data_IF_709422705494
#
_entry.id   IF_709422705494
#
_cell.length_a   1.000
_cell.length_b   1.000
_cell.length_c   1.000
_cell.angle_alpha   90.00
_cell.angle_beta   90.00
_cell.angle_gamma   90.00
#
_symmetry.space_group_name_H-M   'P 1'
#
loop_
_entity.id
_entity.type
_entity.pdbx_description
1 polymer ?
#
# COMPACT_ATOMS: atom_id res chain seq x y z
N UNK A 1 -19.60 -26.12 15.61
CA UNK A 1 -17.94 -27.33 15.50
C UNK A 1 -16.82 -25.87 15.49
N UNK A 2 -16.08 -26.36 16.70
CA UNK A 2 -15.08 -25.49 16.66
C UNK A 2 -14.08 -25.58 15.94
N UNK A 3 -13.25 -24.30 15.33
CA UNK A 3 -12.71 -23.86 14.54
C UNK A 3 -10.91 -24.74 14.97
N UNK A 4 -10.35 -25.46 14.15
CA UNK A 4 -8.95 -26.09 14.66
C UNK A 4 -8.13 -24.87 15.05
N UNK A 5 -7.20 -25.04 16.47
CA UNK A 5 -6.38 -24.35 16.90
C UNK A 5 -5.36 -24.17 15.91
N UNK A 6 -4.88 -23.14 15.70
CA UNK A 6 -4.09 -22.71 14.65
C UNK A 6 -2.81 -21.53 15.24
N UNK A 7 -1.42 -22.34 14.92
CA UNK A 7 -0.62 -20.94 15.34
C UNK A 7 -0.25 -20.47 14.30
N UNK A 8 0.10 -19.16 14.53
CA UNK A 8 -0.28 -17.89 13.66
C UNK A 8 0.91 -17.56 13.94
N UNK A 9 1.73 -17.24 12.71
CA UNK A 9 2.75 -15.68 12.88
C UNK A 9 2.60 -14.57 12.29
N UNK A 10 2.71 -12.95 13.09
CA UNK A 10 2.29 -11.93 12.66
C UNK A 10 3.99 -11.63 12.06
N UNK A 11 4.33 -10.76 11.47
CA UNK A 11 5.32 -9.97 11.36
C UNK A 11 4.91 -8.78 11.36
N UNK A 12 5.96 -7.68 11.65
CA UNK A 12 5.46 -6.46 11.78
C UNK A 12 4.72 -6.27 12.56
N UNK A 13 4.47 -7.24 13.92
CA UNK A 13 3.76 -7.57 15.02
C UNK A 13 3.44 -5.85 15.80
N UNK A 14 3.97 -4.71 15.70
CA UNK A 14 3.28 -3.66 16.11
C UNK A 14 2.73 -2.37 15.12
N UNK A 15 2.71 -3.02 14.00
CA UNK A 15 1.64 -2.44 13.40
C UNK A 15 0.25 -2.48 13.82
N UNK A 16 -0.45 -1.68 13.56
CA UNK A 16 -2.23 -1.04 14.02
C UNK A 16 -2.64 -2.25 13.06
N UNK A 17 -2.57 -2.81 11.85
CA UNK A 17 -3.67 -3.60 11.68
C UNK A 17 -2.85 -5.51 12.04
N UNK A 18 -1.62 -5.15 12.11
CA UNK A 18 -1.20 -6.54 13.00
C UNK A 18 -1.48 -7.11 14.27
N UNK A 19 -1.40 -5.37 14.99
CA UNK A 19 -2.53 -5.80 16.41
C UNK A 19 -3.90 -6.32 16.28
N UNK A 20 -4.84 -5.37 15.40
CA UNK A 20 -6.02 -6.28 15.32
C UNK A 20 -6.24 -7.13 14.91
N UNK A 21 -5.77 -7.65 14.15
CA UNK A 21 -5.80 -8.74 13.73
C UNK A 21 -5.20 -10.06 14.67
N UNK A 22 -4.47 -9.70 15.32
CA UNK A 22 -4.09 -10.93 16.15
C UNK A 22 -4.63 -10.65 17.58
N UNK A 23 -5.98 -9.72 17.49
CA UNK A 23 -6.46 -9.51 19.00
C UNK A 23 -7.77 -10.63 18.47
N UNK A 24 -8.17 -10.49 17.07
CA UNK A 24 -9.29 -11.01 16.53
C UNK A 24 -8.90 -12.77 16.74
N UNK A 25 -8.04 -13.28 16.35
CA UNK A 25 -6.97 -14.43 16.32
C UNK A 25 -7.11 -14.91 17.36
N UNK A 26 -6.35 -14.37 18.23
CA UNK A 26 -6.33 -14.43 20.12
C UNK A 26 -7.60 -15.25 20.13
N UNK A 27 -8.75 -13.98 20.39
CA UNK A 27 -10.09 -14.05 20.79
C UNK A 27 -10.55 -15.23 20.25
N UNK A 28 -10.59 -16.12 19.09
CA UNK A 28 -10.89 -17.32 18.59
C UNK A 28 -10.41 -18.41 18.85
N UNK A 29 -9.25 -18.21 19.81
CA UNK A 29 -8.41 -19.28 20.13
C UNK A 29 -7.23 -19.81 19.67
N UNK A 30 -6.60 -18.84 18.60
CA UNK A 30 -5.38 -19.33 18.36
C UNK A 30 -4.33 -18.82 18.70
N UNK A 31 -3.33 -20.01 19.18
CA UNK A 31 -1.87 -19.43 19.51
C UNK A 31 -0.80 -18.32 18.37
N UNK A 32 -1.01 -17.22 18.29
CA UNK A 32 -0.94 -15.61 17.92
C UNK A 32 0.79 -15.27 18.25
N UNK A 33 1.47 -15.81 17.35
CA UNK A 33 3.32 -15.35 17.67
C UNK A 33 3.74 -13.68 16.91
N UNK A 34 4.04 -12.83 17.88
CA UNK A 34 4.43 -11.86 16.98
C UNK A 34 6.27 -11.70 16.97
N UNK A 35 5.99 -11.18 15.61
CA UNK A 35 7.73 -10.92 15.69
C UNK A 35 8.05 -10.01 15.05
N UNK A 36 8.84 -9.08 15.51
CA UNK A 36 9.25 -7.72 14.80
C UNK A 36 10.65 -7.35 14.88
N UNK A 37 11.18 -6.32 14.78
CA UNK A 37 12.77 -5.36 14.77
C UNK A 37 11.78 -4.57 16.27
N UNK A 38 13.42 -5.33 17.21
CA UNK A 38 13.62 -4.01 18.39
C UNK A 38 14.80 -3.55 17.69
N UNK A 39 14.96 -2.02 17.99
CA UNK A 39 16.22 -1.33 17.07
C UNK A 39 16.80 -0.99 18.78
N UNK A 40 15.91 -1.36 20.04
CA UNK A 40 15.96 -0.83 20.94
C UNK A 40 15.48 -2.53 22.03
N UNK A 41 16.03 -3.11 23.25
CA UNK A 41 15.01 -4.26 23.44
C UNK A 41 14.04 -3.61 24.32
N UNK A 42 12.92 -4.17 24.29
CA UNK A 42 11.63 -3.68 24.91
C UNK A 42 10.85 -2.46 24.52
N UNK A 43 11.09 -2.01 23.56
CA UNK A 43 10.62 -0.40 23.31
C UNK A 43 9.12 -0.63 22.43
N UNK A 44 9.05 -2.59 21.86
CA UNK A 44 8.51 -3.09 20.51
C UNK A 44 6.74 -2.90 20.88
N UNK A 45 6.08 -2.12 20.85
CA UNK A 45 4.68 -2.37 21.21
C UNK A 45 3.94 -3.70 21.37
N UNK A 46 3.97 -4.56 20.34
CA UNK A 46 3.89 -5.82 20.40
C UNK A 46 3.80 -6.68 21.58
N UNK A 47 4.90 -6.46 22.33
CA UNK A 47 5.54 -7.13 23.46
C UNK A 47 4.70 -6.83 24.50
N UNK A 48 3.87 -6.07 24.44
CA UNK A 48 2.85 -5.75 25.61
C UNK A 48 1.78 -6.20 25.35
N UNK A 49 1.22 -6.51 24.04
CA UNK A 49 -0.18 -6.93 23.51
C UNK A 49 -0.40 -8.44 24.62
N UNK A 50 -1.31 -8.63 25.02
CA UNK A 50 -2.03 -9.74 25.41
C UNK A 50 -2.58 -10.77 24.23
N UNK A 51 -2.51 -10.23 22.77
CA UNK A 51 -3.33 -11.00 21.75
C UNK A 51 -1.99 -11.73 21.24
N UNK A 52 -0.40 -11.58 21.34
CA UNK A 52 0.49 -12.52 21.53
C UNK A 52 0.35 -13.06 22.45
N UNK A 53 0.18 -14.93 22.06
CA UNK A 53 1.05 -15.47 22.87
C UNK A 53 2.39 -15.63 23.26
N UNK A 54 2.64 -15.07 21.95
CA UNK A 54 4.78 -14.93 22.47
C UNK A 54 4.77 -13.76 21.65
N UNK A 55 6.08 -13.05 22.03
CA UNK A 55 6.58 -11.98 20.88
C UNK A 55 7.91 -12.45 21.16
N UNK A 56 9.17 -12.25 19.86
CA UNK A 56 9.85 -12.50 19.30
C UNK A 56 10.28 -11.38 18.45
N UNK A 57 12.03 -10.41 18.82
CA UNK A 57 12.37 -10.08 17.51
C UNK A 57 12.89 -10.93 16.75
N UNK A 58 13.19 -10.01 15.34
CA UNK A 58 13.62 -11.17 14.01
C UNK A 58 14.61 -12.14 14.62
N UNK A 59 15.85 -11.06 15.61
CA UNK A 59 17.22 -12.07 15.84
C UNK A 59 16.50 -13.22 16.78
N UNK A 60 15.91 -13.50 18.06
CA UNK A 60 15.30 -14.46 18.55
C UNK A 60 14.35 -15.55 17.63
N UNK A 61 13.74 -15.15 16.32
CA UNK A 61 12.96 -15.80 15.67
C UNK A 61 13.69 -16.72 14.98
N UNK A 62 14.33 -16.45 14.38
CA UNK A 62 15.19 -17.20 13.61
C UNK A 62 15.51 -18.25 14.63
N UNK A 63 16.25 -17.97 15.64
CA UNK A 63 16.67 -18.99 16.25
C UNK A 63 16.08 -19.88 16.93
N UNK A 64 14.87 -19.90 17.92
CA UNK A 64 14.02 -20.37 18.23
C UNK A 64 12.73 -20.67 17.62
N UNK A 65 12.01 -20.35 16.07
CA UNK A 65 10.96 -20.88 15.63
C UNK A 65 11.62 -21.83 14.75
N UNK A 66 12.85 -21.87 15.18
CA UNK A 66 13.41 -22.90 13.99
C UNK A 66 13.35 -24.05 13.76
N UNK A 67 12.52 -24.76 14.86
CA UNK A 67 11.93 -26.09 14.99
C UNK A 67 10.37 -26.21 14.96
N UNK A 68 9.44 -25.51 14.94
CA UNK A 68 8.37 -24.93 15.22
C UNK A 68 7.76 -25.52 14.02
N UNK A 69 6.62 -26.30 13.93
CA UNK A 69 5.77 -25.89 13.13
C UNK A 69 4.69 -24.60 12.96
N UNK A 70 4.76 -23.95 12.09
CA UNK A 70 3.90 -22.98 11.78
C UNK A 70 2.65 -22.77 11.36
N UNK A 71 1.42 -22.72 11.43
CA UNK A 71 0.43 -23.47 10.18
C UNK A 71 0.29 -22.25 9.32
N UNK A 72 -0.17 -20.68 9.73
CA UNK A 72 -0.29 -19.76 8.98
C UNK A 72 1.00 -18.63 9.38
N UNK A 73 1.31 -18.16 8.06
CA UNK A 73 2.00 -16.69 8.02
C UNK A 73 1.55 -15.73 7.79
N UNK A 74 1.63 -14.30 8.28
CA UNK A 74 1.09 -13.28 7.66
C UNK A 74 1.91 -12.49 7.83
N UNK A 75 2.52 -11.89 6.89
CA UNK A 75 3.51 -10.88 6.71
C UNK A 75 3.17 -8.94 6.81
N UNK A 76 3.39 -8.75 7.39
CA UNK A 76 2.97 -6.98 7.61
C UNK A 76 3.87 -5.97 7.27
N UNK A 77 5.53 -6.48 7.32
CA UNK A 77 6.69 -5.67 6.84
C UNK A 77 7.12 -6.81 5.47
N UNK A 78 8.42 -6.04 4.87
CA UNK A 78 8.80 -5.76 3.96
C UNK A 78 8.75 -7.59 4.35
N UNK A 79 8.55 -8.60 2.63
CA UNK A 79 8.47 -9.74 3.21
C UNK A 79 9.87 -9.89 2.30
N UNK A 80 10.68 -9.38 2.16
CA UNK A 80 12.65 -9.76 2.07
C UNK A 80 13.43 -10.46 3.20
N UNK A 81 12.58 -9.31 4.34
CA UNK A 81 13.53 -9.78 5.55
C UNK A 81 12.90 -11.66 6.25
N UNK A 82 11.72 -11.12 5.69
CA UNK A 82 10.77 -12.67 6.29
C UNK A 82 10.68 -13.99 5.57
N UNK A 83 11.39 -13.97 4.53
CA UNK A 83 11.13 -15.20 3.47
C UNK A 83 11.32 -16.79 4.38
N UNK A 84 12.84 -16.53 4.75
CA UNK A 84 13.53 -17.72 5.60
C UNK A 84 12.39 -18.17 7.07
N UNK A 85 11.83 -17.02 7.30
CA UNK A 85 10.81 -17.60 8.51
C UNK A 85 9.50 -17.73 8.22
N UNK A 86 8.88 -17.41 6.61
CA UNK A 86 7.46 -17.64 6.21
C UNK A 86 7.61 -18.97 5.35
N UNK A 87 8.73 -19.39 4.71
CA UNK A 87 8.99 -20.16 4.47
C UNK A 87 9.01 -21.85 4.73
N UNK A 88 8.83 -21.75 6.40
CA UNK A 88 8.57 -22.69 7.73
C UNK A 88 6.85 -22.87 7.60
N UNK A 89 6.37 -21.72 7.10
CA UNK A 89 4.57 -22.03 7.53
C UNK A 89 4.09 -22.74 6.29
N UNK A 90 2.90 -23.44 7.14
CA UNK A 90 2.40 -24.76 6.26
C UNK A 90 1.53 -23.68 5.05
N UNK A 91 1.06 -22.33 5.30
CA UNK A 91 0.48 -21.09 4.52
C UNK A 91 1.11 -20.30 4.89
N UNK A 92 1.12 -19.27 3.52
CA UNK A 92 1.93 -17.86 3.85
C UNK A 92 0.35 -17.26 3.08
N UNK A 93 -0.01 -16.32 3.74
CA UNK A 93 -0.86 -14.89 3.22
C UNK A 93 -0.07 -14.07 2.58
N UNK A 94 0.95 -14.33 1.53
CA UNK A 94 1.71 -13.30 0.69
C UNK A 94 1.97 -13.78 -0.51
N UNK A 95 1.75 -13.32 -1.70
CA UNK A 95 2.38 -13.16 -2.97
C UNK A 95 3.14 -12.14 -3.28
N UNK A 96 3.86 -12.46 -3.70
CA UNK A 96 4.20 -10.97 -4.41
C UNK A 96 4.06 -11.23 -5.81
N UNK A 97 3.41 -9.87 -6.57
CA UNK A 97 2.61 -10.46 -7.78
C UNK A 97 2.97 -9.70 -8.55
N UNK A 98 3.95 -8.40 -8.47
CA UNK A 98 4.24 -7.64 -9.68
C UNK A 98 5.36 -7.01 -8.55
N UNK A 99 6.79 -7.17 -9.76
CA UNK A 99 8.01 -6.83 -9.73
C UNK A 99 7.94 -4.58 -9.43
N UNK A 100 7.33 -4.33 -10.23
CA UNK A 100 7.07 -2.58 -10.44
C UNK A 100 5.66 -2.23 -10.55
N UNK A 101 5.21 -1.26 -10.94
CA UNK A 101 4.01 -0.45 -11.59
C UNK A 101 3.71 -0.98 -12.70
N UNK A 102 5.16 -0.98 -13.59
CA UNK A 102 4.44 -1.24 -15.24
C UNK A 102 4.29 -3.00 -15.45
N UNK A 103 4.65 -3.91 -14.73
CA UNK A 103 4.39 -5.06 -14.29
C UNK A 103 2.70 -5.54 -14.27
N UNK A 104 2.50 -4.43 -13.23
CA UNK A 104 0.89 -4.42 -13.14
C UNK A 104 0.16 -4.23 -14.02
N UNK A 105 0.45 -2.81 -15.07
CA UNK A 105 -0.19 -2.69 -16.35
C UNK A 105 -0.33 -3.49 -17.29
N UNK A 106 0.94 -3.72 -17.34
CA UNK A 106 1.00 -4.91 -18.55
C UNK A 106 0.11 -6.16 -18.15
N UNK A 107 0.12 -6.29 -16.78
CA UNK A 107 -0.92 -7.70 -16.55
C UNK A 107 -2.44 -7.16 -16.37
N UNK A 108 -2.98 -5.84 -15.95
CA UNK A 108 -4.18 -5.53 -16.10
C UNK A 108 -4.89 -5.57 -17.83
N UNK A 109 -3.82 -5.14 -18.50
CA UNK A 109 -4.19 -4.65 -19.88
C UNK A 109 -4.18 -6.04 -20.59
N UNK A 110 -3.69 -7.36 -20.06
CA UNK A 110 -3.48 -8.39 -20.93
C UNK A 110 -4.55 -9.51 -20.34
N UNK A 111 -4.54 -9.28 -18.74
CA UNK A 111 -5.48 -10.42 -18.27
C UNK A 111 -6.86 -9.81 -17.51
N UNK A 112 -7.13 -8.72 -17.32
CA UNK A 112 -8.14 -8.40 -16.96
C UNK A 112 -8.98 -7.71 -17.78
N UNK A 113 -10.04 -8.41 -17.54
CA UNK A 113 -11.45 -7.88 -18.97
C UNK A 113 -11.64 -6.59 -19.28
N UNK A 114 -11.90 -5.96 -20.34
CA UNK A 114 -12.08 -4.54 -20.56
C UNK A 114 -13.14 -4.13 -19.50
N UNK A 115 -12.42 -2.52 -18.66
CA UNK A 115 -13.29 -2.23 -17.66
C UNK A 115 -13.14 -0.85 -17.83
N UNK A 116 -14.07 -0.21 -17.20
CA UNK A 116 -13.99 1.41 -17.06
C UNK A 116 -12.95 1.98 -16.65
N UNK A 117 -12.09 1.33 -15.92
CA UNK A 117 -10.99 1.64 -14.97
C UNK A 117 -10.05 0.68 -15.99
N UNK A 118 -9.01 2.24 -16.08
CA UNK A 118 -7.76 2.26 -17.38
C UNK A 118 -6.46 2.26 -16.59
N UNK A 119 -5.34 2.14 -16.97
CA UNK A 119 -4.36 2.09 -16.43
C UNK A 119 -3.46 2.96 -17.31
N UNK A 120 -2.26 3.23 -16.61
CA UNK A 120 -1.77 4.88 -17.04
C UNK A 120 -0.97 4.10 -18.27
N UNK A 121 -1.00 4.97 -19.47
CA UNK A 121 -0.05 4.77 -21.01
C UNK A 121 1.32 4.23 -20.26
N UNK A 122 2.05 3.31 -21.03
CA UNK A 122 2.86 2.69 -20.69
C UNK A 122 3.77 2.18 -22.17
N UNK A 123 4.75 3.06 -22.58
CA UNK A 123 5.89 2.45 -24.03
C UNK A 123 7.00 2.33 -23.34
N UNK A 124 7.70 1.07 -24.06
CA UNK A 124 8.94 0.95 -24.18
C UNK A 124 9.38 1.54 -25.41
N UNK A 125 10.74 2.91 -24.81
CA UNK A 125 11.07 3.46 -25.97
C UNK A 125 12.82 2.90 -26.24
N UNK A 126 13.34 2.61 -27.89
CA UNK A 126 14.73 2.33 -28.18
C UNK A 126 15.12 3.64 -28.32
N UNK A 127 14.57 4.53 -29.14
CA UNK A 127 14.93 5.86 -29.45
C UNK A 127 14.62 7.24 -29.31
N UNK A 128 15.40 8.21 -29.53
CA UNK A 128 14.98 9.46 -28.87
C UNK A 128 14.01 9.48 -29.82
N UNK A 129 14.03 9.52 -31.33
CA UNK A 129 12.85 9.59 -31.90
C UNK A 129 11.54 9.53 -31.85
N UNK A 130 11.36 8.30 -31.16
CA UNK A 130 10.25 7.75 -30.97
C UNK A 130 9.68 8.29 -29.76
N UNK A 131 10.00 9.06 -28.05
CA UNK A 131 9.48 9.38 -27.41
C UNK A 131 9.62 11.14 -28.19
N UNK A 132 9.95 11.56 -29.22
CA UNK A 132 9.45 12.67 -29.79
C UNK A 132 7.74 12.36 -30.68
N UNK A 133 7.66 11.24 -31.37
CA UNK A 133 6.96 10.94 -31.99
C UNK A 133 5.49 10.51 -30.59
N UNK A 134 5.66 9.71 -30.02
CA UNK A 134 4.72 9.44 -28.93
C UNK A 134 4.48 10.94 -28.04
N UNK A 135 4.87 11.83 -27.78
CA UNK A 135 4.78 13.16 -27.83
C UNK A 135 3.86 13.62 -28.37
N UNK A 136 4.40 13.84 -29.85
CA UNK A 136 3.14 14.25 -30.94
C UNK A 136 1.44 13.60 -30.71
N UNK A 137 1.79 12.65 -30.95
CA UNK A 137 0.49 11.80 -30.56
C UNK A 137 -0.15 12.15 -29.35
N UNK A 138 0.20 12.46 -28.25
CA UNK A 138 -0.62 12.93 -26.75
C UNK A 138 -0.26 13.99 -26.32
N UNK A 139 -0.21 15.34 -27.05
CA UNK A 139 -0.40 16.48 -26.81
C UNK A 139 -0.36 17.29 -25.78
N UNK A 140 -1.31 17.00 -24.80
CA UNK A 140 -1.75 16.80 -23.28
C UNK A 140 -1.77 16.37 -21.96
N UNK A 141 -0.73 14.76 -22.39
CA UNK A 141 -0.34 13.80 -21.69
C UNK A 141 1.09 14.76 -21.48
N UNK A 142 1.03 14.31 -19.92
CA UNK A 142 2.58 14.29 -19.37
C UNK A 142 3.39 12.76 -18.83
N UNK A 143 4.33 12.46 -19.01
CA UNK A 143 4.75 11.31 -19.36
C UNK A 143 6.09 11.69 -18.05
N UNK A 144 6.54 10.23 -17.56
CA UNK A 144 8.03 9.84 -16.37
C UNK A 144 8.54 9.32 -17.66
N UNK A 145 9.84 9.65 -17.62
CA UNK A 145 10.52 8.72 -18.54
C UNK A 145 11.75 8.29 -17.53
N UNK A 146 11.60 6.99 -17.37
CA UNK A 146 12.21 5.90 -16.46
C UNK A 146 13.38 4.58 -17.33
N UNK A 147 14.33 4.75 -16.38
CA UNK A 147 15.29 3.24 -17.18
C UNK A 147 14.95 2.00 -17.08
N UNK A 148 14.45 1.20 -18.13
CA UNK A 148 14.37 -0.12 -17.84
C UNK A 148 14.45 -1.05 -16.86
N UNK A 149 14.43 -1.72 -15.86
CA UNK A 149 15.11 -2.47 -15.49
C UNK A 149 16.00 -3.69 -16.25
N UNK A 150 17.07 -4.12 -15.39
CA UNK A 150 18.17 -4.80 -16.44
C UNK A 150 17.80 -5.93 -16.96
N UNK A 151 16.62 -6.33 -15.75
CA UNK A 151 16.07 -8.02 -16.05
C UNK A 151 14.95 -7.91 -17.09
N UNK A 152 14.51 -6.61 -17.56
CA UNK A 152 13.69 -6.70 -18.73
C UNK A 152 14.28 -6.40 -19.79
N UNK A 153 16.01 -6.82 -19.80
CA UNK A 153 16.34 -6.43 -21.40
C UNK A 153 15.75 -7.92 -22.24
N UNK A 154 15.48 -7.80 -23.41
CA UNK A 154 15.36 -8.07 -23.91
C UNK A 154 14.74 -9.19 -24.22
N UNK A 155 13.79 -10.12 -24.15
CA UNK A 155 13.26 -11.41 -24.94
C UNK A 155 12.64 -11.28 -26.02
N UNK A 156 13.57 -11.55 -27.07
CA UNK A 156 13.34 -11.40 -28.74
C UNK A 156 12.14 -11.89 -28.79
N UNK A 157 11.27 -13.18 -27.71
CA UNK A 157 10.31 -13.54 -28.67
C UNK A 157 8.64 -12.99 -28.10
N UNK A 158 9.15 -11.73 -27.39
CA UNK A 158 7.70 -11.22 -27.04
C UNK A 158 7.41 -9.75 -27.84
N UNK A 159 8.42 -9.15 -28.90
CA UNK A 159 8.31 -8.45 -29.17
C UNK A 159 6.94 -8.38 -30.54
N UNK A 160 6.33 -9.48 -30.93
CA UNK A 160 5.26 -9.66 -31.79
C UNK A 160 3.60 -9.46 -31.12
N UNK A 161 4.04 -8.92 -29.78
CA UNK A 161 2.67 -8.45 -29.60
C UNK A 161 2.39 -6.85 -29.43
N UNK A 162 1.92 -6.56 -30.62
CA UNK A 162 1.27 -5.52 -31.80
C UNK A 162 0.67 -3.86 -30.91
N UNK A 163 1.23 -3.33 -29.47
CA UNK A 163 1.42 -2.36 -28.74
C UNK A 163 2.11 -1.27 -29.97
N UNK A 164 3.44 -1.78 -30.48
CA UNK A 164 4.06 -0.72 -31.39
C UNK A 164 3.19 -0.34 -32.50
N UNK A 165 3.27 1.33 -32.93
CA UNK A 165 2.38 1.93 -33.25
C UNK A 165 2.14 1.36 -35.40
N UNK A 166 2.38 0.19 -35.77
CA UNK A 166 1.74 -0.37 -36.81
C UNK A 166 0.78 -1.40 -37.03
N UNK A 167 -0.64 -1.15 -36.99
CA UNK A 167 -1.43 -1.97 -37.34
C UNK A 167 -1.65 -2.88 -38.07
N UNK A 168 -1.28 -4.64 -37.52
CA UNK A 168 -1.77 -5.58 -38.42
C UNK A 168 -2.71 -6.41 -38.04
N UNK A 169 -3.64 -7.80 -37.99
CA UNK A 169 -4.61 -8.23 -37.60
C UNK A 169 -4.11 -9.47 -36.82
N UNK A 170 -4.88 -9.81 -35.55
CA UNK A 170 -4.57 -10.27 -34.67
C UNK A 170 -4.62 -11.86 -34.58
N UNK A 171 -3.47 -12.28 -34.23
CA UNK A 171 -3.65 -14.16 -34.31
C UNK A 171 -3.88 -14.75 -32.68
N UNK A 172 -4.38 -15.67 -32.66
CA UNK A 172 -4.68 -16.47 -31.05
C UNK A 172 -3.97 -17.98 -30.82
N UNK A 173 -2.72 -17.22 -30.30
CA UNK A 173 -2.36 -18.35 -29.94
C UNK A 173 -1.15 -18.40 -28.82
N UNK A 174 -1.05 -17.87 -27.68
CA UNK A 174 0.04 -17.77 -26.92
C UNK A 174 -0.51 -18.37 -25.47
N UNK A 175 0.19 -19.63 -24.87
CA UNK A 175 -0.22 -20.19 -24.24
C UNK A 175 1.41 -20.78 -23.71
N UNK A 176 2.04 -20.66 -22.31
CA UNK A 176 2.83 -21.08 -21.79
C UNK A 176 4.43 -19.73 -21.46
N UNK A 177 4.10 -19.09 -20.87
CA UNK A 177 5.11 -18.23 -20.05
C UNK A 177 4.85 -18.37 -18.38
N UNK A 178 5.51 -19.35 -17.81
CA UNK A 178 5.25 -19.36 -16.56
C UNK A 178 5.70 -18.94 -15.46
N UNK A 179 5.31 -18.67 -14.39
CA UNK A 179 5.55 -17.83 -13.39
C UNK A 179 6.96 -17.44 -13.20
N UNK A 180 8.09 -16.86 -12.92
CA UNK A 180 9.01 -16.53 -12.43
C UNK A 180 9.63 -16.83 -11.04
N UNK A 181 10.21 -17.90 -10.81
CA UNK A 181 10.75 -18.11 -9.31
C UNK A 181 11.86 -17.18 -8.83
N UNK A 182 11.89 -15.69 -8.60
CA UNK A 182 12.94 -15.22 -7.42
C UNK A 182 14.33 -15.24 -7.70
N UNK A 183 14.35 -13.98 -8.14
CA UNK A 183 16.26 -13.82 -8.40
C UNK A 183 16.13 -12.43 -7.24
N UNK A 184 17.53 -13.02 -6.64
CA UNK A 184 18.08 -12.40 -5.71
C UNK A 184 18.05 -10.46 -6.24
N UNK A 185 17.54 -9.46 -5.49
CA UNK A 185 17.66 -8.10 -5.82
C UNK A 185 19.02 -7.90 -5.52
N UNK A 186 19.84 -7.18 -6.69
CA UNK A 186 21.15 -6.52 -6.31
C UNK A 186 20.53 -5.35 -5.89
N UNK A 187 21.26 -4.54 -5.01
CA UNK A 187 20.97 -3.16 -5.14
C UNK A 187 21.02 -2.15 -5.72
N UNK A 188 19.39 -1.77 -5.47
CA UNK A 188 19.00 -0.71 -6.91
C UNK A 188 19.84 0.44 -6.48
N UNK A 189 20.08 1.09 -8.16
CA UNK A 189 20.70 2.35 -8.16
C UNK A 189 19.26 3.13 -7.50
N UNK A 190 20.01 4.43 -7.15
CA UNK A 190 18.93 5.45 -6.40
C UNK A 190 18.22 5.83 -7.82
N UNK A 191 16.82 5.82 -7.35
CA UNK A 191 15.81 6.36 -8.54
C UNK A 191 15.91 7.98 -8.74
N UNK A 192 17.11 8.29 -8.56
CA UNK A 192 17.44 9.99 -8.51
C UNK A 192 17.09 10.79 -10.20
N UNK A 193 17.07 9.90 -11.00
CA UNK A 193 17.02 10.85 -12.70
C UNK A 193 15.62 10.33 -12.79
N UNK A 194 14.27 10.40 -12.59
CA UNK A 194 13.10 11.01 -13.10
C UNK A 194 12.52 12.27 -13.58
N UNK A 195 12.42 11.86 -15.41
CA UNK A 195 12.08 13.30 -16.08
C UNK A 195 10.96 13.47 -16.00
N UNK A 196 10.31 14.34 -15.65
CA UNK A 196 8.88 14.86 -16.26
C UNK A 196 9.00 15.43 -17.50
N UNK A 197 8.23 15.05 -18.39
CA UNK A 197 8.02 15.41 -19.77
C UNK A 197 6.87 15.55 -19.86
N UNK A 198 6.21 16.95 -20.53
CA UNK A 198 5.12 17.33 -21.12
C UNK A 198 5.52 17.72 -22.79
N UNK A 199 4.63 17.59 -23.66
CA UNK A 199 4.39 18.89 -24.92
C UNK A 199 4.46 20.33 -24.48
N UNK A 200 3.58 20.35 -23.44
CA UNK A 200 3.30 21.71 -23.23
C UNK A 200 4.56 22.27 -22.25
N UNK A 201 5.57 21.99 -21.88
CA UNK A 201 6.26 21.79 -20.91
C UNK A 201 7.48 21.48 -21.74
N UNK A 202 7.66 21.22 -23.02
CA UNK A 202 9.15 20.97 -23.74
C UNK A 202 9.71 22.32 -23.92
N UNK A 203 10.63 22.73 -23.11
CA UNK A 203 11.88 23.53 -23.25
C UNK A 203 13.06 23.10 -23.69
N UNK A 204 14.11 24.06 -23.86
CA UNK A 204 15.32 23.27 -24.59
C UNK A 204 16.17 22.65 -23.19
N UNK A 205 15.65 23.13 -22.04
CA UNK A 205 16.75 22.01 -21.20
C UNK A 205 16.17 20.91 -21.01
N UNK A 206 14.68 20.55 -20.98
CA UNK A 206 13.97 19.06 -21.12
C UNK A 206 14.62 18.51 -22.66
N UNK A 207 14.77 19.00 -23.49
CA UNK A 207 15.27 18.25 -24.71
C UNK A 207 16.45 18.43 -24.85
N UNK A 208 17.54 18.75 -23.90
CA UNK A 208 18.79 18.59 -23.70
C UNK A 208 18.94 17.69 -23.03
N UNK A 209 18.34 17.72 -21.81
CA UNK A 209 17.99 16.82 -20.91
C UNK A 209 18.18 14.99 -21.40
N UNK A 210 16.72 14.87 -22.69
CA UNK A 210 16.26 14.05 -23.47
C UNK A 210 17.91 13.15 -24.02
N UNK A 211 18.22 13.93 -24.72
CA UNK A 211 19.26 14.16 -25.99
C UNK A 211 20.69 13.79 -24.94
N UNK A 212 20.51 14.41 -24.09
CA UNK A 212 22.29 13.32 -22.95
C UNK A 212 21.96 12.19 -22.58
N UNK A 213 20.62 11.24 -22.50
CA UNK A 213 20.30 10.34 -22.16
C UNK A 213 20.66 9.05 -22.85
N UNK A 214 21.14 8.26 -22.63
CA UNK A 214 21.49 7.25 -23.01
C UNK A 214 20.58 5.80 -23.40
N UNK A 215 19.50 6.65 -24.67
CA UNK A 215 18.42 6.03 -25.00
C UNK A 215 19.30 4.88 -26.19
N UNK A 216 18.61 3.49 -26.24
CA UNK A 216 19.25 2.92 -27.40
C UNK A 216 18.74 1.63 -27.33
N UNK A 217 18.67 0.72 -28.75
CA UNK A 217 18.00 -0.68 -28.83
C UNK A 217 18.65 -1.86 -27.34
N UNK A 218 19.57 -1.19 -26.84
CA UNK A 218 19.98 -2.28 -25.85
C UNK A 218 20.48 -1.63 -24.25
N UNK A 219 19.30 -0.61 -24.20
CA UNK A 219 19.29 0.23 -23.11
C UNK A 219 17.58 1.04 -23.49
N UNK A 220 17.10 0.42 -23.13
CA UNK A 220 15.37 0.53 -23.74
C UNK A 220 14.99 1.79 -22.41
N UNK A 221 13.89 2.57 -22.59
CA UNK A 221 13.49 3.27 -21.47
C UNK A 221 12.35 2.99 -21.58
N UNK A 222 11.45 3.46 -20.30
CA UNK A 222 9.89 3.61 -20.95
C UNK A 222 9.24 5.00 -20.56
N UNK A 223 8.41 5.28 -21.26
CA UNK A 223 7.50 6.37 -20.91
C UNK A 223 6.40 6.19 -20.54
N UNK A 224 6.18 6.37 -19.28
CA UNK A 224 4.77 6.44 -18.45
C UNK A 224 3.99 7.32 -18.25
N UNK A 225 2.97 7.39 -18.43
CA UNK A 225 1.88 8.50 -17.96
C UNK A 225 1.44 8.74 -16.62
N UNK A 226 1.97 9.99 -16.45
CA UNK A 226 2.10 10.84 -15.34
C UNK A 226 0.36 10.89 -15.38
N UNK A 227 -0.50 10.29 -14.35
CA UNK A 227 -1.73 10.85 -14.00
C UNK A 227 -1.97 11.98 -12.73
N UNK A 228 -2.37 13.38 -13.05
CA UNK A 228 -2.11 14.10 -12.63
C UNK A 228 -3.47 14.88 -12.58
N UNK A 229 -3.68 15.03 -10.81
CA UNK A 229 -5.43 15.90 -10.46
C UNK A 229 -5.72 14.65 -10.43
N UNK A 230 -7.29 14.90 -9.53
CA UNK A 230 -8.78 13.87 -9.48
C UNK A 230 -8.34 13.75 -7.87
N UNK A 231 -9.15 12.53 -7.22
CA UNK A 231 -9.10 12.08 -6.33
C UNK A 231 -8.55 10.89 -5.95
N UNK A 232 -7.56 10.99 -5.17
CA UNK A 232 -7.04 9.03 -4.78
C UNK A 232 -8.38 8.33 -3.58
N UNK A 233 -7.80 7.35 -4.56
CA UNK A 233 -8.89 6.29 -3.93
C UNK A 233 -8.18 5.01 -3.99
N UNK A 234 -8.46 3.85 -2.83
CA UNK A 234 -7.25 2.94 -2.59
C UNK A 234 -8.37 2.20 -2.40
N UNK A 235 -8.42 0.91 -3.08
CA UNK A 235 -9.45 -0.19 -2.59
C UNK A 235 -8.25 -1.67 -2.13
N UNK A 236 -8.81 -2.17 -0.97
CA UNK A 236 -8.25 -2.99 0.29
C UNK A 236 -8.97 -4.47 -0.02
N UNK A 237 -8.09 -5.62 -0.64
CA UNK A 237 -8.90 -7.01 -0.40
C UNK A 237 -7.74 -7.87 0.29
N UNK A 238 -8.44 -8.80 0.62
CA UNK A 238 -7.94 -10.13 1.11
C UNK A 238 -8.65 -11.23 0.15
N UNK A 239 -7.75 -11.79 -0.82
CA UNK A 239 -8.02 -12.64 -2.01
C UNK A 239 -8.05 -14.08 -1.68
N UNK A 240 -8.64 -15.00 -1.86
CA UNK A 240 -8.63 -16.33 -2.04
C UNK A 240 -8.56 -17.32 -3.41
N UNK A 241 -7.49 -17.49 -3.86
CA UNK A 241 -8.15 -17.45 -5.38
C UNK A 241 -8.80 -16.80 -6.33
N UNK A 242 -9.64 -16.84 -6.98
CA UNK A 242 -10.70 -16.06 -7.43
C UNK A 242 -11.93 -14.96 -6.77
N UNK A 243 -11.27 -15.52 -5.43
CA UNK A 243 -13.00 -14.87 -4.48
C UNK A 243 -12.35 -13.98 -3.48
N UNK A 244 -12.87 -12.63 -3.27
CA UNK A 244 -12.51 -11.63 -1.91
C UNK A 244 -13.31 -11.93 -1.33
N UNK A 245 -12.82 -12.07 -0.34
CA UNK A 245 -12.43 -12.71 0.93
C UNK A 245 -12.86 -11.30 1.81
N UNK A 246 -12.42 -10.32 2.10
CA UNK A 246 -13.25 -9.01 2.44
C UNK A 246 -13.10 -8.15 1.20
N UNK A 247 -13.44 -6.73 1.98
CA UNK A 247 -12.93 -5.61 0.67
C UNK A 247 -13.61 -4.52 1.33
N UNK A 248 -12.63 -3.54 1.36
CA UNK A 248 -12.61 -1.99 1.87
C UNK A 248 -11.95 -0.72 0.63
N UNK A 249 -13.00 0.23 0.57
CA UNK A 249 -12.06 1.13 0.48
C UNK A 249 -11.93 2.38 0.50
N UNK A 250 -10.83 3.36 0.14
CA UNK A 250 -10.45 4.44 1.20
C UNK A 250 -9.99 5.24 0.75
N UNK A 251 -10.01 6.76 0.83
CA UNK A 251 -9.30 8.06 0.27
C UNK A 251 -8.70 8.49 1.78
N UNK A 252 -7.54 9.11 0.74
CA UNK A 252 -6.46 9.63 1.93
C UNK A 252 -7.44 10.96 2.60
N UNK A 253 -7.20 11.52 4.00
CA UNK A 253 -7.53 12.15 4.56
C UNK A 253 -7.31 13.14 4.33
N UNK A 254 -8.06 14.51 3.20
CA UNK A 254 -7.73 15.37 2.77
C UNK A 254 -7.99 16.81 4.06
N UNK A 255 -6.72 17.15 4.92
CA UNK A 255 -6.55 18.65 5.08
C UNK A 255 -6.93 19.58 4.67
N UNK A 256 -7.55 20.95 5.23
CA UNK A 256 -7.91 22.14 4.56
C UNK A 256 -6.83 22.65 3.47
N UNK A 257 -5.93 22.34 3.51
CA UNK A 257 -4.34 22.74 2.66
C UNK A 257 -4.12 21.94 1.96
N UNK A 258 -5.44 20.71 1.05
CA UNK A 258 -5.11 19.89 0.17
C UNK A 258 -3.71 19.17 0.49
N UNK A 259 -3.23 19.12 1.34
CA UNK A 259 -1.88 18.36 1.79
C UNK A 259 -2.46 16.91 2.31
N UNK A 260 -2.48 15.99 1.97
CA UNK A 260 -2.62 14.46 2.44
C UNK A 260 -1.65 14.10 3.58
N UNK A 261 -2.32 14.04 4.46
CA UNK A 261 -1.17 13.49 5.61
C UNK A 261 -0.93 11.93 5.26
N UNK A 262 0.16 11.40 5.20
CA UNK A 262 0.66 10.29 5.36
C UNK A 262 -0.39 9.06 6.29
N UNK A 263 -0.78 7.96 6.20
CA UNK A 263 -1.19 7.10 6.95
C UNK A 263 -2.61 7.47 7.51
N UNK A 264 -3.23 8.49 6.96
CA UNK A 264 -4.53 8.89 7.58
C UNK A 264 -5.55 8.79 6.24
N UNK A 265 -6.82 7.91 6.49
CA UNK A 265 -7.79 8.13 5.54
C UNK A 265 -8.95 7.84 6.12
N UNK A 266 -10.08 8.05 5.37
CA UNK A 266 -11.51 8.13 5.56
C UNK A 266 -12.13 6.73 4.40
N UNK A 267 -12.58 5.52 5.28
CA UNK A 267 -13.38 4.91 4.59
C UNK A 267 -14.69 5.18 3.49
N UNK A 268 -14.50 5.11 2.15
CA UNK A 268 -15.47 5.56 1.46
C UNK A 268 -16.87 4.93 1.38
N UNK A 269 -18.59 5.26 1.39
CA UNK A 269 -19.33 5.02 1.57
C UNK A 269 -19.72 3.88 0.15
N UNK A 270 -20.34 2.61 1.09
CA UNK A 270 -20.97 2.15 -0.35
C UNK A 270 -22.03 2.51 -0.98
N UNK A 271 -22.78 3.33 -0.78
CA UNK A 271 -23.42 3.98 -1.28
C UNK A 271 -23.33 5.10 -2.44
N UNK A 272 -21.76 5.07 -2.53
CA UNK A 272 -20.65 5.81 -3.30
C UNK A 272 -20.78 4.89 -4.79
N UNK A 273 -21.15 5.62 -6.14
CA UNK A 273 -21.33 4.55 -7.09
C UNK A 273 -19.52 3.89 -7.34
N UNK A 274 -18.41 4.81 -6.99
CA UNK A 274 -17.14 4.53 -7.00
C UNK A 274 -16.59 3.39 -5.93
N UNK A 275 -17.43 2.52 -5.07
CA UNK A 275 -17.26 1.67 -4.31
C UNK A 275 -17.68 0.63 -5.18
N UNK A 276 -18.78 0.08 -5.95
CA UNK A 276 -19.30 -0.89 -7.18
C UNK A 276 -18.25 -0.86 -8.13
N UNK A 277 -18.05 0.22 -8.44
CA UNK A 277 -16.78 0.04 -10.06
C UNK A 277 -15.80 -0.43 -9.51
N UNK A 278 -14.85 -0.66 -8.53
CA UNK A 278 -13.74 -0.38 -8.00
C UNK A 278 -13.98 -1.94 -7.61
N UNK A 279 -15.20 -2.45 -6.74
CA UNK A 279 -15.65 -3.36 -6.19
C UNK A 279 -15.41 -4.93 -7.24
N UNK A 280 -15.93 -4.51 -8.53
CA UNK A 280 -16.20 -5.00 -9.73
C UNK A 280 -14.74 -5.69 -10.36
N UNK A 281 -14.18 -4.75 -10.68
CA UNK A 281 -12.87 -4.41 -10.93
C UNK A 281 -11.65 -5.30 -10.15
N UNK A 282 -11.96 -5.14 -8.86
CA UNK A 282 -11.11 -6.47 -7.42
C UNK A 282 -11.55 -7.63 -7.75
N UNK A 283 -12.45 -8.00 -8.36
CA UNK A 283 -12.89 -9.14 -8.54
C UNK A 283 -12.47 -9.60 -9.86
N UNK A 284 -12.53 -9.26 -10.95
CA UNK A 284 -11.74 -9.19 -12.14
C UNK A 284 -10.54 -9.71 -12.16
N UNK A 285 -10.40 -8.83 -11.18
CA UNK A 285 -8.72 -9.04 -11.13
C UNK A 285 -8.23 -9.76 -10.43
N UNK A 286 -8.76 -9.77 -9.41
CA UNK A 286 -8.67 -11.74 -8.64
C UNK A 286 -8.46 -12.81 -9.49
N UNK A 287 -9.84 -13.05 -10.57
CA UNK A 287 -10.20 -13.84 -10.95
C UNK A 287 -8.77 -14.46 -12.08
N UNK A 288 -8.81 -12.79 -12.72
CA UNK A 288 -7.43 -12.59 -13.82
C UNK A 288 -6.18 -13.57 -12.76
N UNK A 289 -5.92 -13.12 -12.12
CA UNK A 289 -4.90 -13.50 -11.09
C UNK A 289 -4.67 -14.96 -10.17
N UNK A 290 -5.76 -15.42 -10.84
CA UNK A 290 -6.06 -16.94 -9.98
C UNK A 290 -6.05 -17.65 -11.68
N UNK A 291 -6.54 -17.36 -13.07
CA UNK A 291 -6.20 -17.55 -14.09
C UNK A 291 -4.74 -17.74 -14.56
N UNK A 292 -4.01 -16.64 -14.26
CA UNK A 292 -3.05 -16.39 -14.33
C UNK A 292 -1.36 -17.30 -13.77
N UNK A 293 -1.79 -17.51 -12.35
CA UNK A 293 -1.68 -18.80 -11.39
C UNK A 293 -1.12 -20.09 -11.47
N UNK A 294 -1.98 -20.37 -12.76
CA UNK A 294 -1.73 -21.94 -13.92
C UNK A 294 -2.79 -22.91 -13.20
N UNK A 295 -3.42 -22.71 -12.01
CA UNK A 295 -4.76 -23.82 -11.63
C UNK A 295 -3.79 -24.91 -11.76
N UNK A 296 -3.09 -25.38 -12.09
CA UNK A 296 -2.70 -26.91 -12.16
C UNK A 296 -2.42 -27.29 -10.93
N UNK A 297 -1.48 -26.96 -9.79
CA UNK A 297 -0.62 -27.29 -8.80
C UNK A 297 -1.58 -27.34 -7.26
N UNK A 298 -3.15 -27.21 -7.46
CA UNK A 298 -4.03 -27.33 -6.26
C UNK A 298 -4.23 -26.32 -5.19
N UNK A 299 -3.16 -25.38 -5.85
CA UNK A 299 -2.59 -24.02 -4.83
C UNK A 299 -3.54 -22.70 -5.05
N UNK A 300 -4.30 -22.47 -4.45
CA UNK A 300 -5.17 -20.95 -4.50
C UNK A 300 -4.56 -20.24 -3.46
N UNK A 301 -4.17 -19.28 -4.11
CA UNK A 301 -3.19 -18.94 -2.98
C UNK A 301 -4.00 -17.52 -2.01
N UNK A 302 -3.73 -17.24 -1.10
CA UNK A 302 -4.38 -16.02 -0.34
C UNK A 302 -3.45 -14.88 -0.41
N UNK A 303 -3.95 -13.79 -0.85
CA UNK A 303 -3.05 -12.85 -0.79
C UNK A 303 -3.51 -11.53 -0.36
N UNK A 304 -3.27 -10.28 0.23
CA UNK A 304 -4.10 -9.05 -0.09
C UNK A 304 -3.86 -8.17 -1.13
N UNK A 305 -4.62 -7.43 -1.26
CA UNK A 305 -4.58 -6.76 -3.09
C UNK A 305 -5.12 -5.43 -1.84
N UNK A 306 -3.89 -4.57 -2.69
CA UNK A 306 -4.15 -3.07 -2.44
C UNK A 306 -3.97 -1.91 -3.75
N UNK A 307 -5.13 -1.39 -4.17
CA UNK A 307 -4.79 -1.41 -5.32
C UNK A 307 -5.19 0.29 -5.10
N UNK A 308 -4.44 1.23 -5.48
CA UNK A 308 -4.57 2.42 -5.76
C UNK A 308 -5.07 2.83 -7.03
N UNK A 309 -5.65 4.30 -6.85
CA UNK A 309 -6.78 4.80 -7.62
C UNK A 309 -6.43 6.35 -7.86
N UNK A 310 -6.79 7.04 -9.16
CA UNK A 310 -6.83 8.38 -9.64
C UNK A 310 -8.48 8.56 -9.97
N UNK A 311 -9.29 8.86 -9.51
CA UNK A 311 -10.16 9.33 -10.15
C UNK A 311 -10.58 10.75 -10.25
N UNK A 312 -10.68 11.15 -11.69
CA UNK A 312 -10.56 12.39 -12.32
C UNK A 312 -12.05 12.92 -12.89
N UNK A 313 -12.97 13.58 -12.49
CA UNK A 313 -13.77 14.03 -13.56
C UNK A 313 -13.88 14.91 -14.51
N UNK A 314 -14.30 14.84 -15.46
CA UNK A 314 -13.73 15.60 -16.41
C UNK A 314 -14.93 16.21 -17.28
N UNK A 315 -15.21 17.14 -17.46
CA UNK A 315 -16.22 17.61 -18.03
C UNK A 315 -15.88 17.90 -19.69
N UNK A 316 -16.83 16.47 -20.48
CA UNK A 316 -17.10 16.79 -21.95
C UNK A 316 -18.48 16.92 -22.69
N UNK A 317 -18.43 18.25 -23.21
CA UNK A 317 -19.74 18.87 -23.54
C UNK A 317 -20.95 18.89 -22.32
N UNK A 318 -21.74 18.24 -22.67
CA UNK A 318 -22.78 18.84 -21.25
C UNK A 318 -22.80 17.23 -20.57
N UNK A 319 -21.66 16.23 -20.23
CA UNK A 319 -21.55 15.00 -19.57
C UNK A 319 -20.00 15.38 -18.57
N UNK A 320 -20.50 15.10 -17.55
CA UNK A 320 -19.86 14.83 -16.09
C UNK A 320 -18.82 13.22 -16.75
N UNK A 321 -17.99 13.06 -17.49
CA UNK A 321 -17.91 11.64 -17.23
C UNK A 321 -16.14 11.17 -16.20
N UNK A 322 -16.07 10.04 -15.70
CA UNK A 322 -15.88 9.81 -14.36
C UNK A 322 -14.58 8.93 -14.85
N UNK A 323 -12.88 9.66 -15.18
CA UNK A 323 -11.92 8.52 -15.82
C UNK A 323 -11.51 8.04 -14.28
N UNK A 324 -11.44 7.06 -14.16
CA UNK A 324 -10.91 6.18 -13.31
C UNK A 324 -9.11 5.50 -13.67
N UNK A 325 -8.51 5.28 -13.22
CA UNK A 325 -7.21 4.73 -13.57
C UNK A 325 -6.62 4.14 -12.08
N UNK A 326 -6.00 2.61 -12.65
CA UNK A 326 -5.70 2.38 -11.35
C UNK A 326 -3.80 2.65 -11.69
N UNK A 327 -3.23 3.22 -10.94
CA UNK A 327 -1.98 3.23 -10.36
C UNK A 327 -0.81 2.06 -10.22
N UNK A 328 -1.30 1.57 -8.86
CA UNK A 328 -0.35 0.45 -8.41
C UNK A 328 -1.12 -0.25 -7.78
N UNK A 329 -0.74 -1.37 -7.64
CA UNK A 329 -0.41 -2.73 -6.39
C UNK A 329 0.18 -3.38 -5.67
N UNK A 330 0.07 -3.63 -4.59
CA UNK A 330 0.89 -3.74 -3.39
C UNK A 330 0.17 -4.67 -2.75
N UNK A 331 0.78 -6.14 -1.74
CA UNK A 331 0.38 -7.13 -1.37
C UNK A 331 0.63 -6.74 0.36
N UNK A 332 0.98 -5.43 0.79
CA UNK A 332 1.13 -5.22 2.22
C UNK A 332 -0.74 -4.98 2.89
N UNK A 333 -0.81 -5.71 3.45
CA UNK A 333 -1.99 -5.42 4.44
C UNK A 333 -2.36 -3.83 4.95
N UNK A 334 -3.32 -3.12 4.20
CA UNK A 334 -3.28 -1.76 4.54
C UNK A 334 -3.94 -1.55 6.16
N UNK A 335 -4.07 -0.21 6.35
CA UNK A 335 -4.00 -0.30 7.96
C UNK A 335 -5.68 -0.02 8.06
N UNK A 336 -6.72 -0.20 7.26
CA UNK A 336 -8.12 0.05 6.83
C UNK A 336 -8.69 -1.89 7.24
N UNK A 337 -7.50 -2.24 7.68
CA UNK A 337 -7.85 -3.66 8.20
C UNK A 337 -8.35 -3.41 9.67
N UNK A 338 -7.92 -2.83 10.61
CA UNK A 338 -8.18 -2.28 11.47
C UNK A 338 -9.75 -2.48 11.80
N UNK A 339 -10.40 -1.32 10.62
CA UNK A 339 -12.03 -1.10 10.88
C UNK A 339 -12.33 -2.31 10.73
N UNK A 340 -12.00 -3.40 9.79
CA UNK A 340 -13.03 -4.56 9.34
C UNK A 340 -12.39 -5.64 10.69
N UNK A 341 -11.52 -5.58 11.48
CA UNK A 341 -11.43 -6.20 12.55
C UNK A 341 -12.55 -5.78 13.89
N UNK A 342 -12.46 -4.66 13.87
CA UNK A 342 -13.56 -4.10 14.92
C UNK A 342 -14.87 -4.68 14.34
N UNK A 343 -15.44 -4.80 13.17
CA UNK A 343 -16.64 -4.58 12.87
C UNK A 343 -16.93 -6.09 12.73
N UNK A 344 -16.43 -7.06 12.55
CA UNK A 344 -16.71 -8.40 12.09
C UNK A 344 -15.75 -9.51 12.53
N UNK A 345 -15.24 -9.55 13.51
CA UNK A 345 -14.11 -10.49 14.01
C UNK A 345 -14.06 -11.73 14.07
N UNK A 346 -14.82 -12.11 14.00
CA UNK A 346 -15.51 -13.79 13.72
C UNK A 346 -15.30 -13.95 12.17
N UNK A 347 -15.90 -12.80 11.73
CA UNK A 347 -15.41 -13.07 9.97
C UNK A 347 -14.01 -13.11 9.68
N UNK A 348 -13.50 -12.39 9.82
CA UNK A 348 -12.20 -11.86 9.58
C UNK A 348 -10.94 -12.83 10.15
N UNK A 349 -11.52 -13.83 11.49
CA UNK A 349 -10.48 -14.66 11.87
C UNK A 349 -10.93 -15.67 10.71
N UNK A 350 -12.19 -15.98 10.29
CA UNK A 350 -12.10 -17.35 9.67
C UNK A 350 -12.09 -17.05 8.05
N UNK A 351 -11.96 -15.62 8.09
CA UNK A 351 -10.97 -15.34 6.17
C UNK A 351 -9.91 -15.79 6.11
N UNK A 352 -8.95 -15.37 7.52
CA UNK A 352 -7.67 -15.89 7.53
C UNK A 352 -7.19 -17.15 7.76
N UNK A 353 -7.97 -18.06 8.92
CA UNK A 353 -7.69 -19.19 8.99
C UNK A 353 -8.21 -20.74 8.25
N UNK A 354 -9.50 -20.36 7.62
CA UNK A 354 -10.24 -21.04 6.81
C UNK A 354 -11.03 -20.43 5.34
N UNK A 355 -9.99 -20.05 4.45
CA UNK A 355 -11.04 -19.03 3.13
C UNK A 355 -11.41 -19.35 2.45
N UNK A 356 -11.41 -21.05 2.48
CA UNK A 356 -12.16 -22.32 1.75
C UNK A 356 -13.57 -22.35 2.24
N UNK A 357 -13.89 -22.23 3.45
CA UNK A 357 -15.11 -22.53 4.02
C UNK A 357 -15.84 -20.98 3.41
N UNK A 358 -15.29 -20.08 3.94
CA UNK A 358 -15.87 -18.30 3.50
C UNK A 358 -16.30 -18.61 2.31
N UNK A 359 -15.51 -18.95 0.91
CA UNK A 359 -15.68 -18.90 -0.38
C UNK A 359 -16.99 -19.73 -0.76
N UNK A 360 -17.18 -20.94 0.01
CA UNK A 360 -18.62 -21.44 -0.09
C UNK A 360 -19.59 -20.55 0.65
N UNK A 361 -19.94 -19.46 1.31
CA UNK A 361 -20.68 -18.86 1.75
C UNK A 361 -21.37 -17.75 0.65
N UNK A 362 -22.30 -18.20 0.53
CA UNK A 362 -23.37 -17.23 -0.01
C UNK A 362 -23.61 -15.48 -0.08
N UNK A 363 -22.90 -15.16 1.37
CA UNK A 363 -22.32 -14.00 1.94
C UNK A 363 -21.27 -13.26 1.05
N UNK A 364 -21.68 -12.35 0.43
CA UNK A 364 -20.29 -12.02 0.07
C UNK A 364 -18.83 -11.44 0.44
N UNK A 365 -17.85 -10.54 0.04
CA UNK A 365 -16.75 -10.31 0.44
C UNK A 365 -17.26 -9.20 1.82
N UNK A 366 -16.26 -9.65 3.58
CA UNK A 366 -16.68 -9.03 4.55
C UNK A 366 -16.39 -7.58 4.42
N UNK A 367 -17.35 -6.07 4.15
CA UNK A 367 -17.18 -4.95 4.13
C UNK A 367 -17.58 -4.20 5.22
N UNK A 368 -17.02 -3.11 5.12
CA UNK A 368 -17.75 -2.14 6.43
C UNK A 368 -18.88 -1.98 6.48
N UNK A 369 -19.68 -2.23 7.63
CA UNK A 369 -21.00 -1.41 8.60
C UNK A 369 -21.43 -0.22 7.81
N UNK A 370 -22.15 0.23 7.15
CA UNK A 370 -22.79 1.79 6.59
C UNK A 370 -22.58 2.31 8.34
N UNK A 371 -21.09 2.65 8.23
CA UNK A 371 -21.12 3.98 9.00
C UNK A 371 -21.62 5.55 8.90
N UNK A 372 -23.20 6.33 9.79
CA UNK A 372 -22.97 7.31 8.98
C UNK A 372 -22.07 8.14 9.49
N UNK A 373 -21.15 7.99 10.06
CA UNK A 373 -19.91 9.24 10.16
C UNK A 373 -18.64 8.47 9.43
N UNK A 374 -18.07 9.34 8.74
CA UNK A 374 -16.58 9.46 8.04
C UNK A 374 -15.79 8.46 9.78
N UNK A 375 -15.49 7.60 9.46
CA UNK A 375 -14.56 6.52 10.20
C UNK A 375 -12.59 6.95 9.65
N UNK A 376 -12.20 7.61 10.40
CA UNK A 376 -10.68 7.87 10.33
C UNK A 376 -10.05 6.61 11.16
N UNK A 377 -8.88 6.62 11.15
CA UNK A 377 -7.80 6.25 12.20
C UNK A 377 -7.30 7.24 12.51
N UNK A 378 -7.63 7.43 13.84
CA UNK A 378 -6.94 8.83 14.33
C UNK A 378 -6.11 8.24 15.58
N UNK A 379 -4.79 9.09 15.51
CA UNK A 379 -3.68 8.54 16.72
C UNK A 379 -3.00 9.78 17.35
N UNK A 380 -3.21 9.41 18.64
CA UNK A 380 -3.14 10.08 19.72
C UNK A 380 -2.21 11.35 19.24
N UNK A 381 -1.12 10.60 18.99
CA UNK A 381 0.18 11.65 18.27
C UNK A 381 0.06 12.69 17.33
N UNK A 382 -0.52 12.34 16.95
CA UNK A 382 -0.81 13.03 15.25
C UNK A 382 -2.43 14.39 15.98
N UNK A 383 -2.46 14.35 16.49
CA UNK A 383 -3.84 15.26 17.64
C UNK A 383 -2.88 15.83 18.84
N UNK A 384 -1.97 15.30 19.09
CA UNK A 384 -0.32 16.27 20.15
C UNK A 384 -0.10 17.11 18.69
N UNK A 385 0.43 16.22 17.78
CA UNK A 385 1.33 17.38 17.16
C UNK A 385 0.17 18.64 16.27
N UNK A 386 -1.02 18.44 16.31
CA UNK A 386 -1.51 19.49 15.60
C UNK A 386 -1.95 20.00 16.65
N UNK A 387 -2.15 19.92 17.98
CA UNK A 387 -2.34 20.63 19.50
C UNK A 387 -1.28 21.45 19.53
N UNK A 388 0.08 20.55 19.83
CA UNK A 388 1.41 21.66 19.81
C UNK A 388 1.94 22.73 18.73
N UNK A 389 1.70 22.37 17.39
CA UNK A 389 1.75 23.56 16.71
C UNK A 389 0.72 24.62 16.50
N UNK A 390 -0.76 24.40 16.78
CA UNK A 390 -1.48 25.25 17.50
C UNK A 390 -0.89 25.89 18.29
N UNK A 391 -1.01 25.26 19.85
CA UNK A 391 -0.28 26.00 20.62
C UNK A 391 1.13 26.72 20.73
N UNK A 392 2.02 26.24 20.06
CA UNK A 392 3.01 27.07 19.16
C UNK A 392 2.86 28.52 18.77
N UNK A 393 1.93 28.06 18.20
CA UNK A 393 1.32 29.44 17.08
C UNK A 393 0.90 30.36 18.27
N UNK A 394 0.23 29.73 19.10
CA UNK A 394 0.06 30.10 20.42
C UNK A 394 1.12 31.86 21.52
N UNK A 395 2.49 30.83 21.45
CA UNK A 395 3.26 31.16 22.30
C UNK A 395 4.23 32.46 21.59
N UNK A 396 3.85 32.53 19.93
CA UNK A 396 4.15 33.41 19.31
C UNK A 396 3.62 34.50 19.36
N UNK A 397 2.94 35.16 20.75
CA UNK A 397 2.30 36.37 21.25
C UNK A 397 1.89 37.70 19.49
N UNK A 398 1.11 37.34 19.07
CA UNK A 398 0.56 37.66 18.03
C UNK A 398 -0.77 38.03 17.96
N UNK A 399 -1.72 38.86 18.49
CA UNK A 399 -2.87 38.69 18.91
C UNK A 399 -4.21 38.07 17.95
N UNK A 400 -4.07 36.82 18.54
CA UNK A 400 -5.09 35.92 17.80
C UNK A 400 -6.90 36.90 17.97
N UNK A 401 -7.09 36.65 16.94
CA UNK A 401 -8.65 36.98 16.99
C UNK A 401 -9.54 35.85 17.76
N UNK A 402 -10.42 36.44 18.44
CA UNK A 402 -11.40 35.51 19.30
C UNK A 402 -11.82 34.66 18.65
N UNK A 403 -11.78 34.87 17.43
CA UNK A 403 -12.40 33.28 16.55
C UNK A 403 -11.43 32.35 16.42
N UNK A 404 -10.01 32.46 16.50
CA UNK A 404 -9.06 31.19 16.05
C UNK A 404 -8.64 30.66 17.48
N UNK A 405 -9.06 31.34 19.11
CA UNK A 405 -9.01 30.90 20.38
C UNK A 405 -10.53 30.01 20.07
N UNK A 406 -11.46 30.35 19.42
CA UNK A 406 -12.87 30.01 19.25
C UNK A 406 -13.05 28.47 18.91
N UNK A 407 -12.26 28.54 17.32
CA UNK A 407 -11.91 27.54 16.63
C UNK A 407 -11.14 26.62 16.98
N UNK A 408 -10.17 27.14 17.97
CA UNK A 408 -9.26 25.71 18.83
C UNK A 408 -9.91 24.96 19.67
N UNK A 409 -10.62 25.77 20.57
CA UNK A 409 -11.95 25.19 21.63
C UNK A 409 -12.95 23.93 21.27
N UNK A 410 -13.29 24.79 19.96
CA UNK A 410 -14.44 24.00 19.21
C UNK A 410 -13.38 22.83 18.64
N UNK A 411 -12.27 22.89 18.27
CA UNK A 411 -11.34 21.50 17.80
C UNK A 411 -11.00 20.84 19.01
N UNK A 412 -10.52 21.20 20.16
CA UNK A 412 -10.16 20.27 21.15
C UNK A 412 -11.55 19.89 22.06
N UNK A 413 -12.40 20.19 21.94
CA UNK A 413 -13.91 19.58 22.65
C UNK A 413 -14.20 18.90 21.74
N UNK A 414 -14.25 18.51 19.89
CA UNK A 414 -14.58 17.79 19.60
C UNK A 414 -13.39 16.44 19.00
N UNK A 415 -12.38 16.70 19.35
CA UNK A 415 -11.61 15.92 20.07
C UNK A 415 -11.73 14.91 20.80
N UNK A 416 -12.07 15.54 22.41
CA UNK A 416 -12.18 14.95 23.50
C UNK A 416 -13.58 14.35 23.09
N UNK A 417 -14.28 14.91 22.48
CA UNK A 417 -15.88 13.96 22.52
C UNK A 417 -15.95 13.09 21.36
N UNK A 418 -15.16 13.55 20.69
CA UNK A 418 -15.01 12.40 19.33
C UNK A 418 -14.12 11.48 18.72
N UNK A 419 -12.86 11.60 19.63
CA UNK A 419 -11.48 11.16 19.41
C UNK A 419 -11.62 9.73 19.87
N UNK A 420 -11.69 8.81 18.90
CA UNK A 420 -11.44 7.32 18.61
C UNK A 420 -10.47 6.97 18.61
N UNK A 421 -9.31 5.94 19.73
CA UNK A 421 -8.20 5.89 19.18
C UNK A 421 -8.63 4.51 18.69
N UNK A 422 -8.49 4.21 17.66
CA UNK A 422 -9.06 3.48 16.50
C UNK A 422 -8.01 2.34 16.55
N UNK A 423 -6.84 2.75 16.36
CA UNK A 423 -5.38 2.14 16.66
C UNK A 423 -4.95 1.15 17.65
N UNK A 424 -5.73 1.74 18.76
CA UNK A 424 -5.32 0.46 20.32
C UNK A 424 -6.52 0.55 21.13
N UNK A 425 -6.27 -0.83 21.18
CA UNK A 425 -7.78 -1.50 21.76
C UNK A 425 -7.64 -1.27 23.44
N UNK A 426 -8.71 -0.63 23.87
CA UNK A 426 -9.19 -0.16 25.54
C UNK A 426 -8.62 -1.16 26.05
N UNK A 427 -9.11 -2.64 25.78
CA UNK A 427 -8.84 -3.93 26.72
C UNK A 427 -7.10 -4.58 26.44
N UNK A 428 -6.48 -3.72 25.75
CA UNK A 428 -5.12 -4.25 25.60
C UNK A 428 -4.43 -2.94 25.28
N UNK A 429 -4.30 -1.81 26.37
CA UNK A 429 -3.56 -0.70 26.55
C UNK A 429 -2.27 -0.75 26.45
N UNK A 430 -1.51 -1.77 26.72
CA UNK A 430 0.35 -1.76 26.83
C UNK A 430 0.72 -1.50 25.52
N UNK A 431 0.28 -2.18 24.34
CA UNK A 431 0.92 -1.40 23.35
C UNK A 431 0.94 0.10 23.01
N UNK A 432 -0.58 0.80 23.35
CA UNK A 432 -0.02 2.49 23.73
C UNK A 432 0.34 3.10 24.52
N UNK A 433 0.16 2.03 25.68
CA UNK A 433 1.26 2.83 26.42
C UNK A 433 2.86 2.94 26.48
N UNK A 434 3.55 1.08 26.04
CA UNK A 434 4.59 1.35 25.50
C UNK A 434 5.03 2.71 24.06
N UNK A 435 4.19 2.72 23.26
CA UNK A 435 4.20 3.19 22.20
C UNK A 435 4.34 4.69 22.81
N UNK A 436 3.33 5.35 23.63
CA UNK A 436 3.29 6.99 23.93
C UNK A 436 4.44 7.01 25.09
N UNK A 437 4.49 6.27 25.91
CA UNK A 437 5.68 6.36 27.27
C UNK A 437 6.84 6.11 27.04
N UNK A 438 6.97 5.33 25.92
CA UNK A 438 8.42 4.33 26.26
C UNK A 438 9.14 4.61 24.59
N UNK A 439 8.23 4.60 23.23
CA UNK A 439 8.92 4.42 22.23
C UNK A 439 9.08 6.12 21.44
N UNK A 440 7.92 7.14 21.58
CA UNK A 440 7.96 8.22 21.18
C UNK A 440 9.26 9.22 21.80
N UNK A 441 9.17 8.82 23.41
CA UNK A 441 10.02 10.22 23.82
C UNK A 441 11.05 9.51 23.98
N UNK A 442 11.49 8.58 23.11
CA UNK A 442 12.77 7.89 23.58
C UNK A 442 13.28 8.23 21.80
N UNK A 443 12.53 8.23 20.82
CA UNK A 443 12.53 8.63 19.75
C UNK A 443 13.01 9.99 19.35
N UNK A 444 12.28 10.96 19.86
CA UNK A 444 12.07 12.60 19.82
C UNK A 444 13.63 12.58 20.34
N UNK A 445 13.85 11.75 21.79
CA UNK A 445 15.26 12.18 22.60
C UNK A 445 16.41 11.66 21.53
N UNK A 446 16.41 10.73 20.85
CA UNK A 446 17.26 10.18 19.40
C UNK A 446 17.50 11.46 19.17
N UNK A 447 16.32 11.62 18.11
CA UNK A 447 16.11 13.02 16.98
C UNK A 447 17.23 14.60 17.68
N UNK A 448 16.31 14.37 18.79
CA UNK A 448 17.23 15.94 19.45
C UNK A 448 18.57 15.80 19.34
N UNK A 449 18.90 14.71 20.01
CA UNK A 449 20.29 14.50 20.14
C UNK A 449 21.46 14.54 18.86
N UNK A 450 20.48 14.04 17.41
CA UNK A 450 21.39 14.37 16.81
C UNK A 450 21.38 15.21 15.97
N UNK A 451 20.21 15.88 16.13
CA UNK A 451 20.57 17.51 15.98
C UNK A 451 21.58 18.16 16.45
N UNK A 452 21.22 18.31 18.07
CA UNK A 452 21.97 18.70 18.41
C UNK A 452 23.40 18.49 18.39
N UNK A 453 24.03 17.41 17.56
CA UNK A 453 25.20 16.88 17.19
C UNK A 453 25.43 17.52 15.88
N UNK A 454 24.60 17.52 14.68
CA UNK A 454 24.70 17.95 13.69
C UNK A 454 25.14 19.73 14.12
N UNK A 455 24.72 20.57 14.72
CA UNK A 455 24.81 21.63 14.77
C UNK A 455 25.99 22.07 15.37
N UNK A 456 26.31 21.11 16.60
CA UNK A 456 27.89 21.13 16.85
C UNK A 456 28.81 20.87 15.99
N UNK A 457 28.70 19.99 14.91
CA UNK A 457 29.73 19.20 13.83
C UNK A 457 29.87 20.85 13.10
N UNK A 458 28.71 21.34 12.51
CA UNK A 458 28.52 23.16 11.71
C UNK A 458 29.24 23.67 12.68
N UNK A 459 28.89 24.10 13.93
CA UNK A 459 29.59 24.91 14.44
C UNK A 459 31.10 24.94 14.67
N UNK A 460 31.92 23.95 14.37
CA UNK A 460 32.73 23.48 14.70
C UNK A 460 34.06 23.63 13.36
N UNK A 461 33.33 23.99 12.00
CA UNK A 461 33.45 23.72 10.19
C UNK A 461 33.26 24.65 10.21
N UNK A 462 32.43 25.77 10.84
CA UNK A 462 31.99 27.18 10.37
C UNK A 462 33.20 27.70 11.32
N UNK A 463 34.47 28.20 10.86
CA UNK A 463 35.30 28.84 10.77
C UNK A 463 35.24 30.45 11.48
N UNK A 464 35.31 30.70 12.98
CA UNK A 464 35.46 31.71 13.62
C UNK A 464 36.56 32.31 13.06
#
# INVERSE_FOLDING_TARGET
MGSQKMRILLTGASKPPALALARVLHAQGHDVLGVDSESVWGLTPARYSKAYTRFYSYAEAHKKLGYKTIDLAIPFDDASNLRSLTAKATRTVYQPLFEDASAFYTFVRSHVPPSPIKVPALFTVHSQDQVAEILSYYPYTSFQLEACPPSAAYDPDLDNDSDTLVGTPFSPNFRDSACFVGYPQRAARQPSDTLLISLASLDDDVVRNINAMPISENIPYRLVEVVSGGREYSAHALAHGSDLQTFVVTTPTQLLEGKSQPGTFTAVSRAEPIFETLQDFMHDFAKALHGASGGSDGFTPTTHLNIKFQVKEVVRGQELLRRVTALSCTQAPHDSLVLLCASSPRCIATAYTDPKRRAVSEEGPIMLAEVPHPRGVYSLPIMLDELSSILWGFFWLQALSLVELANVLVSVCAWLLLFREDKWDSNDPGPALCEWFMRLPLEASILFLKRLQEIWEDGLTGGW
#
